data_IF_091174185085
#
_entry.id   IF_091174185085
#
_cell.length_a   1.000
_cell.length_b   1.000
_cell.length_c   1.000
_cell.angle_alpha   90.00
_cell.angle_beta   90.00
_cell.angle_gamma   90.00
#
_symmetry.space_group_name_H-M   'P 1'
#
loop_
_entity.id
_entity.type
_entity.pdbx_description
1 polymer ?
#
# COMPACT_ATOMS: atom_id res chain seq x y z
N UNK A 1 47.95 56.80 14.04
CA UNK A 1 46.40 56.48 13.55
C UNK A 1 45.60 55.35 13.76
N UNK A 2 44.91 55.69 14.90
CA UNK A 2 43.76 56.98 14.50
C UNK A 2 42.58 56.13 13.19
N UNK A 3 41.26 55.87 13.78
CA UNK A 3 40.09 56.64 14.84
C UNK A 3 40.12 54.79 15.23
N UNK A 4 39.61 54.99 16.86
CA UNK A 4 38.49 55.58 17.82
C UNK A 4 36.64 55.85 17.05
N UNK A 5 35.84 55.26 18.05
CA UNK A 5 35.75 54.91 19.19
C UNK A 5 33.72 54.11 19.12
N UNK A 6 33.08 53.73 19.66
CA UNK A 6 33.19 53.38 21.31
C UNK A 6 33.30 51.86 21.81
N UNK A 7 33.23 50.79 22.31
CA UNK A 7 32.03 51.20 23.83
C UNK A 7 30.51 51.30 23.56
N UNK A 8 29.68 50.44 24.22
CA UNK A 8 29.93 50.07 25.51
C UNK A 8 28.80 48.73 26.19
N UNK A 9 29.32 48.24 27.19
CA UNK A 9 28.79 46.76 28.02
C UNK A 9 27.91 47.53 29.21
N UNK A 10 27.09 46.77 29.88
CA UNK A 10 27.19 46.11 30.90
C UNK A 10 26.09 44.99 31.13
N UNK A 11 26.12 43.75 31.86
CA UNK A 11 26.96 42.95 32.81
C UNK A 11 26.54 41.49 33.38
N UNK A 12 26.96 40.37 33.62
CA UNK A 12 26.66 39.93 34.74
C UNK A 12 25.81 38.67 34.82
N UNK A 13 25.47 37.32 34.54
CA UNK A 13 26.07 36.75 36.04
C UNK A 13 25.01 36.39 37.38
N UNK A 14 24.47 35.38 37.43
CA UNK A 14 24.80 33.75 37.41
C UNK A 14 23.90 32.84 38.32
N UNK A 15 23.83 31.53 37.85
CA UNK A 15 23.73 30.78 38.37
C UNK A 15 22.69 30.50 39.60
N UNK A 16 21.85 29.56 39.93
CA UNK A 16 21.35 28.45 40.75
C UNK A 16 19.58 29.46 41.83
N UNK A 17 19.05 28.24 42.37
CA UNK A 17 18.10 28.30 43.31
C UNK A 17 16.72 27.78 42.96
N UNK A 18 17.00 27.21 44.36
CA UNK A 18 15.47 26.29 44.37
C UNK A 18 14.60 26.99 45.38
N UNK A 19 13.39 26.59 45.31
CA UNK A 19 11.98 27.20 46.19
C UNK A 19 11.72 28.06 47.04
N UNK A 20 10.32 28.91 46.47
CA UNK A 20 9.39 28.86 46.97
C UNK A 20 9.70 29.52 49.05
N UNK A 21 8.25 30.42 49.47
CA UNK A 21 7.59 29.87 50.20
C UNK A 21 5.86 30.65 50.22
N UNK A 22 5.25 30.15 50.78
CA UNK A 22 4.24 30.71 51.47
C UNK A 22 2.51 31.62 51.28
N UNK A 23 1.62 31.43 51.51
CA UNK A 23 1.05 30.94 52.52
C UNK A 23 -0.62 30.81 52.64
N UNK A 24 -1.41 30.01 52.98
CA UNK A 24 -3.19 30.29 53.48
C UNK A 24 -3.71 29.69 52.56
N UNK A 25 -4.89 29.17 52.45
CA UNK A 25 -5.00 27.92 53.49
C UNK A 25 -6.46 28.24 54.16
N UNK A 26 -7.32 27.11 54.38
CA UNK A 26 -8.72 26.91 55.07
C UNK A 26 -8.52 25.12 55.88
N UNK A 27 -9.13 24.66 56.91
CA UNK A 27 -8.92 23.14 56.79
C UNK A 27 -10.83 22.81 57.25
N UNK A 28 -10.85 21.66 56.65
CA UNK A 28 -12.22 21.12 57.06
C UNK A 28 -11.24 19.40 57.60
N UNK A 29 -12.02 18.77 58.65
CA UNK A 29 -11.39 17.77 59.35
C UNK A 29 -12.29 16.48 58.40
N UNK A 30 -11.22 15.77 58.66
CA UNK A 30 -11.42 13.66 57.95
C UNK A 30 -10.69 13.33 59.72
N UNK A 31 -11.60 12.30 59.78
CA UNK A 31 -11.31 10.68 60.97
C UNK A 31 -10.85 10.02 60.16
N UNK A 32 -10.77 8.54 60.57
CA UNK A 32 -9.84 7.25 60.63
C UNK A 32 -10.13 6.50 61.82
N UNK A 33 -9.72 5.03 62.08
CA UNK A 33 -10.78 4.57 61.40
C UNK A 33 -11.66 3.65 62.39
N UNK A 34 -12.77 3.15 62.09
CA UNK A 34 -13.02 1.69 62.41
C UNK A 34 -13.20 0.31 61.44
N UNK A 35 -12.79 -0.54 61.81
CA UNK A 35 -13.13 -2.00 60.70
C UNK A 35 -14.16 -2.79 61.22
N UNK A 36 -15.15 -2.81 60.51
CA UNK A 36 -16.09 -3.53 60.45
C UNK A 36 -16.58 -4.85 59.32
N UNK A 37 -15.96 -6.21 60.31
CA UNK A 37 -15.90 -7.01 59.25
C UNK A 37 -17.85 -7.20 58.78
N UNK A 38 -18.05 -7.93 57.79
CA UNK A 38 -19.19 -8.39 56.87
C UNK A 38 -18.93 -9.68 55.58
N UNK A 39 -19.51 -10.86 56.01
CA UNK A 39 -19.79 -12.27 55.26
C UNK A 39 -20.00 -12.10 53.89
N UNK A 40 -19.45 -13.02 53.55
CA UNK A 40 -19.72 -13.23 52.21
C UNK A 40 -21.06 -13.34 51.48
N UNK A 41 -21.48 -12.92 50.38
CA UNK A 41 -22.25 -14.07 49.38
C UNK A 41 -22.02 -13.92 47.95
N UNK A 42 -21.72 -14.77 47.13
CA UNK A 42 -21.38 -14.71 46.06
C UNK A 42 -22.62 -14.65 44.63
N UNK A 43 -22.55 -13.38 43.90
CA UNK A 43 -23.55 -13.90 43.44
C UNK A 43 -23.62 -14.78 42.22
N UNK A 44 -24.35 -15.80 41.82
CA UNK A 44 -24.50 -16.84 41.37
C UNK A 44 -23.97 -16.62 39.95
N UNK A 45 -23.12 -17.20 39.03
CA UNK A 45 -22.87 -17.24 37.75
C UNK A 45 -24.04 -17.50 37.13
N UNK A 46 -24.61 -16.50 36.29
CA UNK A 46 -25.35 -16.63 34.93
C UNK A 46 -24.71 -16.57 33.80
N UNK A 47 -25.04 -17.64 33.10
CA UNK A 47 -23.96 -18.05 31.75
C UNK A 47 -24.94 -17.69 30.54
N UNK A 48 -24.90 -15.91 31.13
CA UNK A 48 -25.20 -15.53 29.56
C UNK A 48 -23.99 -15.62 28.40
N UNK A 49 -24.22 -16.95 27.74
CA UNK A 49 -23.16 -17.35 26.64
C UNK A 49 -23.71 -16.47 25.67
N UNK A 50 -22.29 -14.99 25.80
CA UNK A 50 -22.22 -14.06 24.63
C UNK A 50 -22.69 -14.24 23.63
N UNK A 51 -24.01 -14.65 22.91
CA UNK A 51 -24.53 -15.08 21.90
C UNK A 51 -24.19 -13.68 20.80
N UNK A 52 -22.84 -14.17 20.23
CA UNK A 52 -22.12 -13.21 19.41
C UNK A 52 -22.98 -12.63 18.17
N UNK A 53 -23.49 -11.38 18.32
CA UNK A 53 -24.16 -11.11 17.18
C UNK A 53 -23.18 -11.29 15.85
N UNK A 54 -23.84 -11.99 14.67
CA UNK A 54 -23.55 -12.58 13.36
C UNK A 54 -22.84 -11.02 12.88
N UNK A 55 -21.27 -10.95 12.84
CA UNK A 55 -20.55 -9.26 12.46
C UNK A 55 -21.13 -9.61 10.86
N UNK A 56 -21.73 -8.33 11.11
CA UNK A 56 -22.77 -7.90 9.96
C UNK A 56 -21.65 -8.19 8.53
N UNK A 57 -22.05 -8.94 8.14
CA UNK A 57 -20.73 -9.26 6.75
C UNK A 57 -20.35 -8.48 5.87
N UNK A 58 -19.30 -7.56 6.11
CA UNK A 58 -18.41 -6.71 5.85
C UNK A 58 -18.51 -6.37 4.33
N UNK A 59 -19.64 -6.13 3.31
CA UNK A 59 -19.62 -5.64 2.38
C UNK A 59 -18.55 -4.63 1.30
N UNK A 60 -17.29 -5.60 1.97
CA UNK A 60 -15.99 -4.89 1.22
C UNK A 60 -16.34 -5.94 0.17
N UNK A 61 -15.32 -4.90 -1.02
CA UNK A 61 -14.79 -5.23 -2.30
C UNK A 61 -14.71 -6.69 -2.74
N UNK A 62 -15.61 -7.32 -3.44
CA UNK A 62 -14.96 -8.83 -4.24
C UNK A 62 -13.35 -8.77 -4.56
N UNK A 63 -12.76 -7.96 -4.85
CA UNK A 63 -11.45 -7.69 -5.36
C UNK A 63 -10.76 -6.36 -5.49
N UNK A 64 -9.76 -6.51 -5.26
CA UNK A 64 -8.84 -5.38 -6.03
C UNK A 64 -8.11 -5.53 -7.04
N UNK A 65 -8.47 -4.83 -8.67
CA UNK A 65 -7.49 -5.58 -9.64
C UNK A 65 -6.99 -4.08 -10.04
N UNK A 66 -5.90 -4.82 -10.35
CA UNK A 66 -4.62 -3.44 -10.56
C UNK A 66 -4.29 -3.71 -12.20
N UNK A 67 -4.30 -2.44 -13.19
CA UNK A 67 -4.14 -2.68 -14.17
C UNK A 67 -2.75 -1.49 -14.90
N UNK A 68 -2.13 -2.07 -15.08
CA UNK A 68 -1.13 -1.45 -15.78
C UNK A 68 -1.37 -0.70 -17.42
N UNK A 69 -1.84 0.45 -17.77
CA UNK A 69 -1.62 0.99 -19.10
C UNK A 69 -1.14 0.34 -19.99
N UNK A 70 -2.18 0.30 -21.43
CA UNK A 70 -1.57 0.00 -22.55
C UNK A 70 -0.08 0.20 -23.30
N UNK A 71 0.10 0.14 -24.22
CA UNK A 71 1.21 0.33 -24.80
C UNK A 71 1.52 1.98 -25.26
N UNK A 72 2.33 2.84 -24.47
CA UNK A 72 2.00 4.03 -24.89
C UNK A 72 3.63 4.70 -25.82
N UNK A 73 2.93 5.98 -26.57
CA UNK A 73 4.51 5.97 -27.40
C UNK A 73 5.77 6.18 -26.88
N UNK A 74 6.05 6.40 -25.39
CA UNK A 74 7.11 6.47 -24.91
C UNK A 74 7.38 4.95 -24.36
N UNK A 75 7.29 3.39 -24.46
CA UNK A 75 7.00 2.44 -24.77
C UNK A 75 7.61 1.45 -25.86
N UNK A 76 7.63 2.65 -27.09
CA UNK A 76 7.99 2.29 -28.62
C UNK A 76 9.56 3.14 -28.40
N UNK A 77 8.94 4.38 -28.06
CA UNK A 77 10.17 5.73 -28.35
C UNK A 77 10.80 5.99 -27.24
N UNK A 78 11.41 5.83 -26.91
CA UNK A 78 11.98 6.53 -25.69
C UNK A 78 12.28 7.96 -26.10
N UNK A 79 13.12 8.26 -26.85
CA UNK A 79 13.31 9.77 -27.45
C UNK A 79 12.06 10.90 -26.86
N UNK A 80 10.88 10.33 -27.19
CA UNK A 80 9.25 10.81 -26.56
C UNK A 80 9.66 12.06 -25.43
N UNK A 81 10.46 11.47 -24.77
CA UNK A 81 10.78 11.70 -23.07
C UNK A 81 11.71 13.03 -22.88
N UNK A 82 12.11 13.40 -24.60
CA UNK A 82 12.53 14.64 -24.73
C UNK A 82 12.26 15.97 -24.98
N UNK A 83 10.52 15.52 -25.35
CA UNK A 83 10.52 16.45 -26.52
C UNK A 83 8.96 16.52 -26.17
N UNK A 84 8.29 15.48 -25.31
CA UNK A 84 6.88 15.63 -24.40
C UNK A 84 6.73 15.18 -22.91
N UNK A 85 6.25 16.02 -22.16
CA UNK A 85 6.22 15.60 -20.44
C UNK A 85 5.54 14.41 -20.23
N UNK A 86 5.98 13.33 -19.70
CA UNK A 86 5.31 12.53 -19.00
C UNK A 86 4.14 11.93 -18.91
N UNK A 87 3.33 12.72 -18.33
CA UNK A 87 2.02 13.20 -17.83
C UNK A 87 1.29 12.96 -19.02
N UNK A 88 1.63 13.82 -20.28
CA UNK A 88 0.78 13.89 -21.77
C UNK A 88 1.03 12.80 -22.82
N UNK A 89 2.07 11.45 -22.37
CA UNK A 89 2.28 10.69 -23.45
C UNK A 89 1.26 9.92 -23.48
N UNK A 90 0.80 9.22 -24.64
CA UNK A 90 -0.59 8.92 -25.01
C UNK A 90 -0.37 7.22 -25.44
N UNK A 91 -1.29 6.64 -25.79
CA UNK A 91 -1.24 5.17 -26.33
C UNK A 91 -1.52 5.18 -27.54
N UNK A 92 -0.17 3.83 -27.78
CA UNK A 92 0.00 3.41 -29.26
C UNK A 92 -1.71 3.07 -29.86
N UNK A 93 -2.09 2.68 -31.09
CA UNK A 93 -2.88 2.00 -31.97
C UNK A 93 -2.99 0.51 -31.22
N UNK A 94 -2.21 0.19 -31.07
CA UNK A 94 -1.78 -1.41 -30.22
C UNK A 94 -2.02 -1.18 -28.39
N UNK A 95 -1.86 -0.35 -28.55
CA UNK A 95 -1.79 0.11 -26.66
C UNK A 95 -3.21 0.68 -26.23
N UNK A 96 -4.15 0.88 -27.27
CA UNK A 96 -5.62 0.68 -27.46
C UNK A 96 -5.99 -0.07 -27.91
N UNK A 97 -5.96 -1.50 -28.55
CA UNK A 97 -6.75 -2.70 -29.30
C UNK A 97 -6.16 -3.50 -27.22
N UNK A 98 -4.95 -3.36 -26.96
CA UNK A 98 -4.62 -4.38 -25.96
C UNK A 98 -5.62 -3.42 -24.76
N UNK A 99 -6.03 -2.10 -25.04
CA UNK A 99 -7.12 -1.90 -23.61
C UNK A 99 -8.15 -2.22 -23.96
N UNK A 100 -8.65 -2.42 -24.72
CA UNK A 100 -10.16 -3.32 -25.16
C UNK A 100 -10.10 -4.60 -24.92
N UNK A 101 -8.76 -5.58 -25.24
CA UNK A 101 -8.32 -6.54 -24.77
C UNK A 101 -8.44 -6.77 -23.47
N UNK A 102 -8.07 -6.21 -22.65
CA UNK A 102 -8.08 -6.39 -20.92
C UNK A 102 -9.35 -5.75 -20.76
N UNK A 103 -10.20 -4.94 -21.80
CA UNK A 103 -12.07 -4.08 -21.21
C UNK A 103 -12.68 -5.55 -21.00
N UNK A 104 -12.74 -6.47 -22.04
CA UNK A 104 -13.06 -7.94 -22.06
C UNK A 104 -12.97 -8.73 -21.01
N UNK A 105 -11.56 -8.84 -21.05
CA UNK A 105 -11.00 -9.77 -19.80
C UNK A 105 -11.54 -9.10 -18.40
N UNK A 106 -11.64 -7.97 -18.10
CA UNK A 106 -12.63 -7.29 -17.28
C UNK A 106 -13.65 -7.56 -16.75
N UNK A 107 -14.60 -8.02 -18.11
CA UNK A 107 -15.82 -8.21 -18.12
C UNK A 107 -16.17 -9.60 -17.36
N UNK A 108 -15.37 -10.76 -17.86
CA UNK A 108 -15.41 -11.43 -17.44
C UNK A 108 -15.08 -12.02 -16.14
N UNK A 109 -13.98 -11.49 -15.59
CA UNK A 109 -13.60 -11.53 -14.33
C UNK A 109 -14.42 -10.79 -13.09
N UNK A 110 -15.15 -9.70 -13.42
CA UNK A 110 -16.57 -9.34 -12.57
C UNK A 110 -17.86 -9.91 -12.73
N UNK A 111 -18.67 -10.60 -14.08
CA UNK A 111 -19.40 -11.07 -14.57
C UNK A 111 -20.22 -10.16 -15.36
N UNK A 112 -21.90 -10.29 -15.05
CA UNK A 112 -22.69 -9.71 -15.29
C UNK A 112 -23.43 -8.28 -14.61
N UNK A 113 -23.16 -9.21 -12.98
CA UNK A 113 -24.52 -8.45 -12.07
C UNK A 113 -23.20 -7.16 -11.08
N UNK A 114 -21.69 -7.64 -11.05
CA UNK A 114 -21.50 -6.96 -9.90
C UNK A 114 -20.32 -5.57 -10.94
N UNK A 115 -20.87 -4.53 -9.60
CA UNK A 115 -19.98 -3.35 -9.67
C UNK A 115 -19.12 -3.01 -10.15
N UNK A 116 -18.30 -2.05 -10.26
CA UNK A 116 -16.72 -1.55 -10.63
C UNK A 116 -16.98 0.10 -10.04
N UNK A 117 -15.41 0.65 -9.37
CA UNK A 117 -15.36 1.57 -9.16
C UNK A 117 -13.91 2.12 -9.53
N UNK A 118 -13.63 3.13 -10.30
CA UNK A 118 -12.50 2.69 -10.52
C UNK A 118 -11.37 4.14 -10.17
N UNK A 119 -10.23 3.54 -9.59
CA UNK A 119 -8.89 5.06 -9.67
C UNK A 119 -7.95 4.94 -10.44
N UNK A 120 -7.95 5.64 -11.23
CA UNK A 120 -7.08 6.00 -12.26
C UNK A 120 -5.99 7.51 -11.87
N UNK A 121 -4.82 6.86 -12.67
CA UNK A 121 -3.62 8.06 -11.91
C UNK A 121 -3.70 9.08 -13.30
N UNK A 122 -3.62 10.66 -13.05
CA UNK A 122 -3.85 11.62 -13.79
C UNK A 122 -3.06 11.58 -15.22
N UNK A 123 -1.93 10.77 -15.49
CA UNK A 123 -1.47 10.32 -16.90
C UNK A 123 -2.25 9.98 -18.29
N UNK A 124 -1.81 10.47 -19.10
CA UNK A 124 -2.92 10.40 -20.52
C UNK A 124 -3.50 8.80 -21.24
N UNK A 125 -1.66 8.43 -20.66
CA UNK A 125 -1.91 6.53 -21.07
C UNK A 125 -3.13 5.79 -19.92
N UNK A 126 -2.85 6.07 -18.76
CA UNK A 126 -3.64 5.87 -17.82
C UNK A 126 -5.62 5.79 -18.25
N UNK A 127 -5.37 7.39 -18.20
CA UNK A 127 -6.64 8.11 -18.59
C UNK A 127 -7.63 6.88 -19.92
N UNK A 128 -6.53 6.91 -20.86
CA UNK A 128 -7.27 6.37 -21.92
C UNK A 128 -7.47 4.73 -22.17
N UNK A 129 -6.45 4.27 -20.95
CA UNK A 129 -6.55 2.99 -20.88
C UNK A 129 -8.26 2.27 -20.44
N UNK A 130 -7.99 3.68 -18.89
CA UNK A 130 -9.54 3.39 -18.06
C UNK A 130 -10.38 3.52 -18.79
N UNK A 131 -10.54 4.57 -19.57
CA UNK A 131 -11.83 4.72 -21.07
C UNK A 131 -12.10 3.07 -21.78
N UNK A 132 -11.11 2.64 -22.34
CA UNK A 132 -10.69 1.50 -23.02
C UNK A 132 -11.55 0.59 -21.89
N UNK A 133 -11.26 0.34 -20.63
CA UNK A 133 -11.73 -0.68 -20.00
C UNK A 133 -12.88 -0.41 -20.11
N UNK A 134 -13.53 1.07 -19.56
CA UNK A 134 -14.92 1.16 -18.82
C UNK A 134 -16.08 1.16 -20.32
N UNK A 135 -15.54 1.40 -21.07
CA UNK A 135 -16.51 1.93 -22.67
C UNK A 135 -17.95 0.81 -22.57
N UNK A 136 -17.68 -0.36 -22.73
CA UNK A 136 -18.50 -1.31 -22.74
C UNK A 136 -19.36 -1.90 -21.19
N UNK A 137 -19.25 -1.77 -20.42
CA UNK A 137 -19.40 -1.89 -18.77
C UNK A 137 -20.97 -0.77 -18.89
N UNK A 138 -21.93 -1.68 -18.28
CA UNK A 138 -23.40 -0.73 -18.28
C UNK A 138 -23.27 0.38 -17.58
N UNK A 139 -23.57 1.54 -18.07
CA UNK A 139 -23.53 2.63 -17.13
C UNK A 139 -23.77 2.68 -15.47
N UNK A 140 -24.76 2.05 -15.07
CA UNK A 140 -25.17 1.64 -13.35
C UNK A 140 -24.33 0.75 -12.80
N UNK A 141 -23.78 -0.24 -13.18
CA UNK A 141 -22.58 -0.58 -12.74
C UNK A 141 -21.41 -0.46 -12.13
N UNK A 142 -21.08 0.83 -13.00
CA UNK A 142 -19.80 1.64 -12.69
C UNK A 142 -20.26 2.97 -11.48
N UNK A 143 -19.93 2.68 -10.67
CA UNK A 143 -20.53 3.10 -9.07
C UNK A 143 -19.94 4.78 -9.06
N UNK A 144 -17.85 4.68 -9.73
CA UNK A 144 -17.47 5.52 -9.62
C UNK A 144 -15.86 5.74 -10.44
N UNK A 145 -15.91 6.69 -10.88
CA UNK A 145 -14.50 7.10 -11.28
C UNK A 145 -13.54 8.28 -10.55
N UNK A 146 -12.43 7.87 -9.98
CA UNK A 146 -11.89 9.00 -9.32
C UNK A 146 -9.96 9.01 -10.01
N UNK A 147 -9.82 10.65 -10.39
CA UNK A 147 -8.45 10.72 -10.50
C UNK A 147 -7.84 10.74 -8.37
N UNK A 148 -6.29 9.98 -8.88
CA UNK A 148 -5.37 9.86 -7.88
C UNK A 148 -4.08 10.07 -8.16
N UNK A 149 -3.57 11.48 -8.16
CA UNK A 149 -2.25 11.34 -8.15
C UNK A 149 -1.46 10.96 -7.67
N UNK A 150 -1.49 10.40 -6.95
CA UNK A 150 -0.49 9.22 -5.85
C UNK A 150 -0.11 7.95 -6.56
N UNK A 151 -0.81 7.45 -7.59
CA UNK A 151 -0.80 6.45 -8.12
C UNK A 151 -0.06 7.02 -9.94
N UNK A 152 0.49 7.95 -9.96
CA UNK A 152 1.23 7.71 -11.23
C UNK A 152 2.39 6.94 -11.45
N UNK A 153 3.10 6.99 -12.42
CA UNK A 153 4.29 6.62 -12.48
C UNK A 153 5.98 7.12 -11.65
N UNK A 154 6.74 6.46 -11.10
CA UNK A 154 8.11 7.00 -11.02
C UNK A 154 8.30 8.41 -11.94
N UNK A 155 8.77 9.62 -11.42
CA UNK A 155 9.56 10.52 -11.87
C UNK A 155 10.76 10.21 -11.95
N UNK A 156 10.80 10.76 -13.27
CA UNK A 156 12.52 10.47 -13.83
C UNK A 156 13.15 11.71 -14.25
N UNK A 157 12.15 12.74 -13.80
CA UNK A 157 12.99 14.12 -14.12
C UNK A 157 12.33 14.79 -15.13
N UNK A 158 12.10 16.31 -15.58
CA UNK A 158 11.43 17.15 -16.22
C UNK A 158 11.71 16.28 -17.71
N UNK A 159 12.30 15.70 -18.02
CA UNK A 159 12.92 15.39 -19.79
C UNK A 159 14.05 14.61 -19.79
N UNK A 160 13.91 13.70 -20.43
CA UNK A 160 15.03 12.62 -20.35
C UNK A 160 16.48 12.52 -21.56
N UNK A 161 17.02 13.30 -21.26
CA UNK A 161 18.19 13.61 -22.02
C UNK A 161 19.35 11.89 -22.45
N UNK A 162 20.14 12.42 -22.96
CA UNK A 162 21.04 10.64 -23.68
C UNK A 162 21.91 10.59 -22.55
N UNK A 163 21.84 11.29 -21.60
CA UNK A 163 22.80 11.03 -19.38
C UNK A 163 21.70 9.76 -19.38
N UNK A 164 20.46 9.80 -19.41
CA UNK A 164 19.58 8.70 -19.57
C UNK A 164 19.87 7.25 -19.48
N UNK A 165 20.48 6.91 -20.69
CA UNK A 165 21.15 5.08 -20.66
C UNK A 165 21.85 5.16 -19.47
N UNK A 166 22.92 6.65 -19.42
CA UNK A 166 24.10 5.88 -18.38
C UNK A 166 23.29 5.92 -16.89
N UNK A 167 22.50 7.13 -16.26
CA UNK A 167 21.71 6.62 -15.19
C UNK A 167 21.18 5.52 -14.88
N UNK A 168 20.21 5.21 -16.09
CA UNK A 168 19.86 3.61 -16.23
C UNK A 168 20.91 2.53 -15.94
N UNK A 169 22.00 2.71 -16.05
CA UNK A 169 22.98 1.74 -16.17
C UNK A 169 23.68 1.67 -14.16
N UNK A 170 24.00 2.81 -13.94
CA UNK A 170 24.05 3.69 -12.43
C UNK A 170 23.29 3.05 -11.52
N UNK A 171 21.90 3.18 -11.91
CA UNK A 171 20.74 2.61 -11.20
C UNK A 171 20.86 1.17 -10.66
N UNK A 172 21.23 0.70 -11.71
CA UNK A 172 21.57 -1.28 -11.59
C UNK A 172 22.36 -1.58 -10.83
N UNK A 173 23.69 -0.71 -10.67
CA UNK A 173 24.83 -0.76 -9.78
C UNK A 173 24.72 -0.56 -8.33
N UNK A 174 23.76 0.80 -8.11
CA UNK A 174 23.56 1.12 -6.79
C UNK A 174 22.16 0.48 -6.41
N UNK A 175 21.34 -0.49 -6.83
CA UNK A 175 19.88 -1.05 -6.29
C UNK A 175 18.76 -0.43 -6.96
N UNK A 176 18.21 -1.17 -7.38
CA UNK A 176 16.83 -0.60 -8.20
C UNK A 176 15.48 0.68 -7.47
N UNK A 177 15.54 -0.01 -6.18
CA UNK A 177 14.93 0.60 -5.20
C UNK A 177 15.21 1.80 -4.40
N UNK A 178 16.62 1.93 -3.96
CA UNK A 178 16.93 3.43 -3.41
C UNK A 178 17.47 4.30 -3.91
N UNK A 179 18.06 4.09 -5.54
CA UNK A 179 18.40 4.96 -6.49
C UNK A 179 17.55 6.08 -6.60
N UNK A 180 17.43 7.18 -6.38
CA UNK A 180 16.63 8.51 -7.37
C UNK A 180 17.49 9.45 -8.25
N UNK A 181 16.77 9.24 -9.24
CA UNK A 181 17.17 10.18 -10.14
C UNK A 181 17.03 11.55 -10.10
N UNK A 182 17.98 12.35 -10.64
CA UNK A 182 18.15 13.58 -11.20
C UNK A 182 16.91 14.55 -11.06
N UNK A 183 16.27 14.96 -10.01
CA UNK A 183 15.19 16.02 -9.92
C UNK A 183 13.90 15.08 -9.99
N UNK A 184 13.87 13.46 -10.07
CA UNK A 184 13.13 12.82 -10.14
C UNK A 184 12.64 11.81 -8.85
N UNK A 185 12.11 10.94 -8.52
CA UNK A 185 12.03 9.72 -7.53
C UNK A 185 12.84 8.78 -7.14
N UNK A 186 12.97 8.09 -6.27
CA UNK A 186 13.42 7.29 -6.09
C UNK A 186 12.18 5.90 -5.85
N UNK A 187 12.46 4.60 -5.75
CA UNK A 187 11.07 3.47 -5.45
C UNK A 187 10.45 3.63 -4.07
N UNK A 188 11.41 4.58 -2.93
CA UNK A 188 11.30 4.92 -1.89
C UNK A 188 9.92 6.03 -1.79
N UNK A 189 10.19 6.76 -2.84
CA UNK A 189 9.67 8.24 -2.95
C UNK A 189 8.26 7.35 -3.30
N UNK A 190 7.87 6.54 -4.47
CA UNK A 190 7.00 5.77 -4.66
C UNK A 190 6.09 5.18 -3.95
N UNK A 191 7.15 4.52 -2.76
CA UNK A 191 6.38 3.67 -1.58
C UNK A 191 5.48 4.79 -0.42
N UNK A 192 5.69 5.92 0.00
CA UNK A 192 5.53 7.20 0.82
C UNK A 192 4.21 7.53 -0.15
N UNK A 193 3.91 8.10 -0.83
CA UNK A 193 3.21 8.23 -1.66
C UNK A 193 1.71 7.27 -1.83
N UNK A 194 2.44 6.00 -2.37
CA UNK A 194 1.34 4.76 -2.47
C UNK A 194 1.11 4.41 -0.95
N UNK A 195 1.65 4.35 -0.01
CA UNK A 195 1.65 4.73 1.49
C UNK A 195 -0.49 5.31 1.70
N UNK A 196 0.46 6.64 1.44
CA UNK A 196 -0.51 8.05 1.58
C UNK A 196 -2.43 7.33 0.61
N UNK A 197 -2.10 7.11 -0.53
CA UNK A 197 -3.36 6.01 -1.65
C UNK A 197 -3.72 5.10 -0.76
N UNK A 198 -3.24 3.90 0.09
CA UNK A 198 -3.46 2.91 0.72
C UNK A 198 -4.43 2.97 1.57
N UNK A 199 -3.67 3.96 2.83
CA UNK A 199 -4.69 4.31 3.88
C UNK A 199 -5.67 5.25 3.32
N UNK A 200 -6.22 5.59 2.14
CA UNK A 200 -7.47 6.25 1.50
C UNK A 200 -7.89 5.89 1.05
N UNK A 201 -7.66 4.63 0.32
CA UNK A 201 -8.19 3.33 -0.26
C UNK A 201 -8.42 2.41 0.87
N UNK A 202 -8.35 1.94 1.92
CA UNK A 202 -8.34 1.25 3.42
C UNK A 202 -9.37 2.19 3.61
N UNK A 203 -9.69 3.30 3.79
CA UNK A 203 -10.84 4.02 4.82
C UNK A 203 -11.77 4.18 3.60
N UNK A 204 -11.79 3.98 2.54
CA UNK A 204 -13.04 4.26 1.54
C UNK A 204 -13.69 2.74 1.44
N UNK A 205 -13.16 1.55 1.58
CA UNK A 205 -13.29 0.17 1.97
C UNK A 205 -14.35 0.27 3.13
N UNK A 206 -13.26 0.57 4.12
CA UNK A 206 -13.63 0.16 5.86
C UNK A 206 -15.40 0.94 6.19
N UNK A 207 -14.99 2.49 5.24
CA UNK A 207 -16.74 3.07 5.20
C UNK A 207 -17.54 2.87 4.44
N UNK A 208 -17.26 1.70 3.64
CA UNK A 208 -17.89 1.68 2.76
C UNK A 208 -18.53 2.91 1.46
N UNK A 209 -17.67 3.41 1.15
CA UNK A 209 -17.90 4.54 0.24
C UNK A 209 -18.03 4.69 -1.30
N UNK A 210 -18.28 3.30 -1.81
CA UNK A 210 -18.25 3.12 -2.90
C UNK A 210 -20.05 2.70 -3.24
N UNK A 211 -20.55 2.45 -2.39
CA UNK A 211 -22.14 1.77 -2.52
C UNK A 211 -22.39 2.39 -1.24
N UNK A 212 -23.90 3.65 -2.04
CA UNK A 212 -25.08 3.67 -0.80
C UNK A 212 -25.68 1.98 -1.41
N UNK A 213 -25.51 0.81 -0.10
CA UNK A 213 -25.70 0.46 -0.19
C UNK A 213 -27.45 0.29 0.09
N UNK A 214 -28.03 0.69 -0.58
CA UNK A 214 -29.66 1.03 -0.34
C UNK A 214 -30.46 0.18 -0.50
N UNK A 215 -29.93 -1.18 -0.98
CA UNK A 215 -30.93 -2.43 -0.96
C UNK A 215 -29.96 -3.92 -0.86
N UNK A 216 -30.44 -4.63 -0.31
CA UNK A 216 -30.08 -6.20 -0.10
C UNK A 216 -29.52 -6.88 -1.44
N UNK A 217 -30.27 -6.92 -3.00
CA UNK A 217 -29.52 -7.33 -4.10
C UNK A 217 -28.27 -6.43 -4.74
N UNK A 218 -27.66 -5.34 -4.48
CA UNK A 218 -26.99 -4.29 -4.66
C UNK A 218 -25.33 -5.78 -4.35
N UNK A 219 -25.32 -6.22 -5.75
CA UNK A 219 -24.16 -6.87 -6.20
C UNK A 219 -22.85 -6.76 -5.62
N UNK A 220 -22.07 -7.40 -5.19
CA UNK A 220 -20.34 -7.21 -4.58
C UNK A 220 -19.63 -6.52 -5.57
N UNK A 221 -18.84 -5.88 -5.26
CA UNK A 221 -17.96 -4.49 -5.41
C UNK A 221 -16.91 -4.82 -5.97
N UNK A 222 -16.37 -4.48 -7.45
CA UNK A 222 -15.07 -4.79 -7.42
C UNK A 222 -14.16 -3.24 -7.89
N UNK A 223 -13.12 -2.81 -7.22
CA UNK A 223 -11.83 -1.97 -7.67
C UNK A 223 -11.32 -1.90 -8.28
N UNK A 224 -11.08 -1.15 -9.13
CA UNK A 224 -10.06 -1.15 -10.66
C UNK A 224 -9.08 -0.13 -10.21
N UNK A 225 -8.16 -0.36 -9.91
CA UNK A 225 -6.92 0.80 -10.19
C UNK A 225 -5.55 0.82 -11.39
N UNK A 226 -5.92 1.67 -12.11
CA UNK A 226 -5.56 2.05 -13.63
C UNK A 226 -4.14 2.93 -13.33
N UNK A 227 -3.04 1.95 -13.64
CA UNK A 227 -1.56 2.71 -13.19
C UNK A 227 -0.49 2.15 -14.10
N UNK A 228 0.70 2.18 -13.59
CA UNK A 228 2.44 2.04 -14.24
C UNK A 228 2.55 1.09 -13.27
N UNK A 229 3.90 0.89 -14.25
CA UNK A 229 4.66 -0.62 -14.18
C UNK A 229 5.43 -0.54 -12.77
N UNK A 230 6.50 0.72 -12.46
CA UNK A 230 6.56 0.67 -10.88
C UNK A 230 5.68 0.54 -10.08
N UNK A 231 5.09 1.86 -9.89
CA UNK A 231 4.03 2.28 -9.23
C UNK A 231 2.47 0.85 -8.72
N UNK A 232 2.67 0.08 -9.10
CA UNK A 232 1.85 -1.53 -8.82
C UNK A 232 2.63 -2.50 -8.66
N UNK A 233 3.81 -2.28 -8.51
CA UNK A 233 4.87 -3.16 -7.59
C UNK A 233 5.24 -2.64 -6.53
N UNK A 234 4.96 -1.20 -6.63
CA UNK A 234 5.23 -0.81 -5.41
C UNK A 234 3.88 -0.75 -4.49
N UNK A 235 2.75 -0.55 -4.81
CA UNK A 235 1.63 -1.00 -4.43
C UNK A 235 1.54 -1.98 -3.73
N UNK A 236 1.70 -3.32 -4.60
CA UNK A 236 1.71 -4.74 -4.29
C UNK A 236 2.81 -4.79 -2.88
N UNK A 237 3.76 -4.55 -3.06
CA UNK A 237 4.99 -4.16 -2.13
C UNK A 237 4.40 -3.72 -0.77
N UNK A 238 4.31 -2.69 -0.74
CA UNK A 238 3.23 -1.76 0.09
C UNK A 238 1.78 -2.43 0.83
N UNK A 239 1.35 -3.52 0.00
CA UNK A 239 0.23 -4.05 0.45
C UNK A 239 0.25 -5.12 1.31
N UNK A 240 1.93 -6.04 0.79
CA UNK A 240 1.91 -7.65 1.77
C UNK A 240 3.04 -7.19 2.43
N UNK A 241 3.69 -5.73 2.68
CA UNK A 241 5.02 -6.05 3.38
C UNK A 241 6.02 -6.25 2.73
N UNK A 242 6.46 -6.61 1.75
CA UNK A 242 7.55 -7.50 1.04
C UNK A 242 8.64 -6.57 1.89
N UNK A 243 10.12 -7.32 1.43
CA UNK A 243 11.17 -6.52 1.44
C UNK A 243 12.12 -6.31 0.78
N UNK A 244 12.43 -5.22 0.56
CA UNK A 244 13.23 -4.96 -0.71
C UNK A 244 13.88 -6.11 -1.91
N UNK A 245 14.45 -6.52 -1.46
CA UNK A 245 14.88 -7.47 -2.07
C UNK A 245 13.76 -8.31 -3.21
N UNK A 246 12.71 -9.10 -1.98
CA UNK A 246 11.51 -9.30 -2.74
C UNK A 246 10.77 -8.62 -3.61
N UNK A 247 10.78 -7.56 -3.61
CA UNK A 247 10.41 -6.23 -4.32
C UNK A 247 11.65 -6.24 -5.31
N UNK A 248 12.79 -6.61 -5.55
CA UNK A 248 13.29 -6.89 -6.76
C UNK A 248 13.06 -7.98 -7.35
N UNK A 249 12.87 -8.87 -7.15
CA UNK A 249 12.55 -10.17 -7.80
C UNK A 249 11.34 -10.08 -8.63
N UNK A 250 10.33 -9.38 -8.57
CA UNK A 250 8.76 -8.80 -8.72
C UNK A 250 9.15 -8.39 -10.12
N UNK A 251 8.54 -9.32 -11.14
CA UNK A 251 8.89 -8.08 -12.66
C UNK A 251 7.86 -6.73 -12.60
N UNK A 252 8.38 -6.44 -13.98
CA UNK A 252 7.41 -5.25 -14.00
C UNK A 252 6.13 -5.86 -14.87
N UNK A 253 4.93 -5.24 -14.91
CA UNK A 253 4.10 -5.91 -15.23
C UNK A 253 3.75 -5.38 -17.00
N UNK A 254 3.44 -6.09 -17.43
CA UNK A 254 3.34 -6.34 -18.99
C UNK A 254 2.42 -5.24 -19.59
N UNK A 255 1.82 -4.17 -20.28
CA UNK A 255 1.19 -3.41 -20.72
C UNK A 255 -0.37 -3.92 -20.80
N UNK A 256 -1.35 -3.41 -20.67
CA UNK A 256 -2.69 -3.56 -20.02
C UNK A 256 -2.17 -4.94 -19.40
N UNK A 257 -1.75 -5.63 -18.41
CA UNK A 257 -2.31 -6.57 -17.47
C UNK A 257 -2.69 -6.44 -16.40
N UNK A 258 -3.44 -7.26 -16.04
CA UNK A 258 -4.24 -7.40 -14.86
C UNK A 258 -3.86 -8.05 -14.00
N UNK A 259 -3.42 -7.37 -12.76
CA UNK A 259 -3.07 -8.36 -11.80
C UNK A 259 -4.36 -8.47 -10.50
N UNK A 260 -4.88 -9.79 -9.95
CA UNK A 260 -6.02 -10.01 -9.43
C UNK A 260 -5.54 -10.25 -7.97
N UNK A 261 -5.94 -9.05 -6.71
CA UNK A 261 -6.05 -8.99 -5.67
C UNK A 261 -7.64 -9.38 -5.28
N UNK A 262 -7.91 -11.07 -5.18
CA UNK A 262 -9.47 -11.42 -4.65
C UNK A 262 -9.23 -11.62 -3.14
N UNK A 263 -10.55 -11.44 -2.72
CA UNK A 263 -11.02 -10.96 -1.11
C UNK A 263 -11.48 -12.84 -1.11
N UNK A 264 -10.39 -13.65 -0.47
CA UNK A 264 -10.19 -14.83 0.38
C UNK A 264 -11.17 -15.15 1.48
N UNK A 265 -11.52 -16.21 1.98
CA UNK A 265 -12.35 -16.41 2.88
C UNK A 265 -12.16 -15.44 4.17
N UNK A 266 -11.16 -15.44 4.74
CA UNK A 266 -10.46 -14.98 5.49
C UNK A 266 -11.22 -13.14 5.76
N UNK A 267 -11.62 -12.72 4.51
CA UNK A 267 -11.93 -11.23 4.74
C UNK A 267 -10.52 -10.13 4.22
N UNK A 268 -9.24 -10.86 4.12
CA UNK A 268 -7.96 -10.37 3.60
C UNK A 268 -8.19 -10.67 1.76
N UNK A 269 -7.13 -9.82 1.41
CA UNK A 269 -6.96 -9.81 -0.06
C UNK A 269 -5.62 -10.77 -0.69
N UNK A 270 -5.51 -11.03 -1.68
CA UNK A 270 -4.63 -12.14 -1.25
C UNK A 270 -4.22 -11.99 -3.16
N UNK A 271 -2.95 -12.64 -4.10
CA UNK A 271 -2.80 -12.60 -5.28
C UNK A 271 -3.67 -14.40 -5.53
N UNK A 272 -3.73 -15.16 -4.43
CA UNK A 272 -3.98 -16.59 -4.80
C UNK A 272 -5.93 -16.64 -4.64
N UNK A 273 -6.25 -16.92 -5.48
CA UNK A 273 -7.51 -16.97 -5.50
C UNK A 273 -8.02 -18.94 -5.02
N UNK A 274 -9.07 -19.14 -4.20
CA UNK A 274 -9.04 -20.39 -3.53
C UNK A 274 -10.02 -20.95 -4.43
N UNK A 275 -10.40 -20.63 -5.57
CA UNK A 275 -11.25 -21.32 -6.50
C UNK A 275 -10.28 -21.87 -7.48
N UNK A 276 -9.21 -21.09 -7.66
CA UNK A 276 -7.97 -21.10 -9.28
C UNK A 276 -6.54 -20.91 -8.23
N UNK A 277 -6.71 -21.85 -7.38
CA UNK A 277 -5.42 -22.09 -6.72
C UNK A 277 -4.20 -22.08 -8.02
N UNK A 278 -4.28 -23.54 -8.75
CA UNK A 278 -3.13 -23.69 -9.47
C UNK A 278 -2.65 -22.21 -10.68
N UNK A 279 -3.88 -22.35 -11.27
CA UNK A 279 -3.38 -20.63 -11.70
C UNK A 279 -2.96 -19.52 -11.20
N UNK A 280 -3.45 -19.41 -10.39
CA UNK A 280 -2.95 -18.20 -9.22
C UNK A 280 -1.63 -18.11 -9.12
N UNK A 281 -1.24 -19.50 -8.47
CA UNK A 281 -0.14 -19.38 -8.17
C UNK A 281 1.11 -19.57 -9.23
N UNK A 282 0.69 -20.33 -10.43
CA UNK A 282 1.16 -20.41 -11.64
C UNK A 282 1.65 -18.42 -12.47
N UNK A 283 0.51 -17.95 -12.31
CA UNK A 283 0.63 -16.53 -12.67
C UNK A 283 1.42 -15.88 -11.45
N UNK A 284 1.58 -16.09 -9.68
CA UNK A 284 2.63 -15.49 -9.18
C UNK A 284 3.55 -15.45 -9.16
N UNK A 285 4.39 -17.05 -9.62
CA UNK A 285 5.41 -17.55 -10.17
C UNK A 285 6.04 -16.74 -11.68
N UNK A 286 5.23 -16.57 -12.36
CA UNK A 286 5.65 -15.64 -13.30
C UNK A 286 5.71 -14.31 -13.28
N UNK A 287 5.33 -13.51 -12.11
CA UNK A 287 5.27 -12.34 -11.86
C UNK A 287 6.42 -12.12 -11.12
N UNK A 288 7.20 -13.01 -10.49
CA UNK A 288 8.51 -13.43 -9.81
C UNK A 288 8.53 -13.29 -8.32
N UNK A 289 7.12 -13.93 -7.63
CA UNK A 289 6.84 -14.33 -6.34
C UNK A 289 7.88 -15.50 -6.14
N UNK A 290 8.43 -15.39 -5.31
CA UNK A 290 8.99 -16.82 -4.19
C UNK A 290 8.20 -17.43 -3.56
N UNK A 291 8.37 -18.52 -3.01
CA UNK A 291 7.95 -19.84 -2.40
C UNK A 291 7.59 -19.24 -1.04
N UNK A 292 8.16 -18.38 -0.39
CA UNK A 292 7.57 -17.65 0.84
C UNK A 292 6.54 -16.60 0.35
N UNK A 293 6.90 -15.68 -0.50
CA UNK A 293 6.11 -14.84 -0.81
C UNK A 293 4.21 -15.25 -0.97
N UNK A 294 4.71 -16.75 -1.66
CA UNK A 294 3.60 -17.30 -2.22
C UNK A 294 3.02 -18.26 -1.06
N UNK A 295 3.49 -18.84 -0.29
CA UNK A 295 3.42 -19.47 0.90
C UNK A 295 2.08 -18.42 1.92
N UNK A 296 2.84 -16.64 1.70
CA UNK A 296 2.22 -16.06 2.77
C UNK A 296 0.90 -15.45 1.67
N UNK A 297 0.59 -15.74 0.44
CA UNK A 297 -0.15 -15.39 -0.52
C UNK A 297 -1.34 -16.76 0.09
N UNK A 298 -0.70 -18.31 -0.04
CA UNK A 298 -1.90 -18.89 1.10
C UNK A 298 -2.77 -18.62 2.16
N UNK A 299 -1.50 -17.84 2.79
CA UNK A 299 -2.05 -17.82 4.20
C UNK A 299 -3.11 -16.29 4.00
N UNK A 300 -2.48 -15.73 3.17
CA UNK A 300 -3.42 -13.76 3.11
C UNK A 300 -4.73 -14.74 2.76
N UNK A 301 -4.91 -15.51 1.85
CA UNK A 301 -6.43 -15.73 1.64
C UNK A 301 -7.55 -15.97 2.44
N UNK A 302 -7.34 -17.36 3.21
CA UNK A 302 -7.63 -17.78 4.35
C UNK A 302 -7.61 -16.67 5.59
N UNK A 303 -6.44 -16.59 6.35
CA UNK A 303 -6.33 -15.54 7.52
C UNK A 303 -7.45 -14.05 7.33
N UNK A 304 -7.74 -14.06 8.60
CA UNK A 304 -8.36 -12.41 9.34
C UNK A 304 -8.15 -11.35 8.93
N UNK A 305 -8.21 -10.20 8.50
CA UNK A 305 -8.04 -9.36 8.95
C UNK A 305 -6.85 -8.69 10.26
N UNK A 306 -7.11 -9.17 11.29
CA UNK A 306 -6.86 -9.08 12.79
C UNK A 306 -5.44 -9.71 12.73
N UNK A 307 -5.31 -11.04 11.82
CA UNK A 307 -4.30 -11.55 12.45
C UNK A 307 -2.71 -11.32 11.60
N UNK A 308 -1.49 -11.93 12.22
CA UNK A 308 -0.66 -11.82 11.88
C UNK A 308 0.32 -13.24 11.76
N UNK A 309 1.00 -13.31 10.58
CA UNK A 309 1.51 -14.54 9.60
C UNK A 309 2.86 -14.90 11.03
N UNK A 310 2.78 -15.69 11.17
CA UNK A 310 3.78 -15.75 12.50
C UNK A 310 5.01 -16.73 12.05
N UNK A 311 4.78 -17.10 10.95
CA UNK A 311 5.70 -17.94 10.07
C UNK A 311 6.67 -17.41 8.90
N UNK A 312 6.03 -15.91 8.66
CA UNK A 312 6.35 -15.24 7.77
C UNK A 312 7.30 -14.55 8.98
N UNK A 313 8.99 -14.50 7.55
CA UNK A 313 10.57 -14.60 8.42
C UNK A 313 10.61 -12.68 9.49
N UNK A 314 9.68 -11.96 8.34
CA UNK A 314 9.64 -10.55 8.86
C UNK A 314 8.55 -10.02 10.46
N UNK A 315 7.88 -10.90 10.80
CA UNK A 315 7.12 -10.55 11.39
C UNK A 315 6.49 -11.53 12.62
N UNK A 316 6.80 -10.88 13.85
CA UNK A 316 6.44 -11.80 15.02
C UNK A 316 7.57 -11.81 15.90
N UNK A 317 7.64 -13.10 16.49
CA UNK A 317 9.11 -13.64 17.17
C UNK A 317 10.31 -14.46 16.01
N UNK A 318 9.46 -14.70 15.34
CA UNK A 318 10.06 -15.61 13.88
C UNK A 318 11.74 -14.69 13.25
N UNK A 319 11.62 -13.74 13.28
CA UNK A 319 12.62 -13.36 12.89
C UNK A 319 13.92 -13.27 13.96
N UNK A 320 13.54 -13.26 15.29
CA UNK A 320 14.20 -13.61 16.56
C UNK A 320 14.88 -14.80 16.27
N UNK A 321 13.88 -16.16 16.15
CA UNK A 321 13.91 -17.12 16.50
C UNK A 321 15.31 -18.05 15.57
N UNK A 322 15.10 -17.26 14.70
CA UNK A 322 16.21 -18.38 13.64
C UNK A 322 17.08 -17.52 13.95
N UNK A 323 17.82 -16.63 15.32
CA UNK A 323 19.18 -16.69 15.67
C UNK A 323 20.05 -17.75 16.62
N UNK A 324 20.76 -18.63 15.45
CA UNK A 324 21.83 -19.22 17.13
C UNK A 324 22.57 -17.74 17.67
N UNK A 325 22.82 -18.09 18.90
CA UNK A 325 23.70 -16.85 19.59
C UNK A 325 25.33 -16.83 18.78
N UNK A 326 25.32 -18.38 18.69
CA UNK A 326 27.05 -18.25 18.49
C UNK A 326 27.24 -17.57 16.46
N UNK A 327 26.14 -17.74 16.11
CA UNK A 327 26.74 -17.69 14.50
C UNK A 327 27.03 -16.08 13.93
N UNK A 328 28.00 -15.75 12.88
CA UNK A 328 27.81 -14.68 12.61
C UNK A 328 27.09 -14.03 11.90
N UNK A 329 26.65 -12.53 12.31
CA UNK A 329 25.49 -12.07 12.40
C UNK A 329 25.55 -11.31 10.61
N UNK A 330 27.26 -11.69 10.25
CA UNK A 330 26.68 -11.40 8.77
C UNK A 330 26.60 -11.93 7.67
N UNK A 331 26.52 -13.76 8.20
CA UNK A 331 26.06 -14.78 7.58
C UNK A 331 24.58 -15.09 7.74
N UNK A 332 24.52 -14.67 8.55
CA UNK A 332 22.38 -14.41 8.80
C UNK A 332 22.07 -13.21 7.64
N UNK A 333 22.51 -12.20 7.91
CA UNK A 333 21.97 -11.33 7.17
C UNK A 333 22.54 -11.22 5.30
N UNK A 334 23.19 -11.88 5.32
CA UNK A 334 23.85 -11.79 3.71
C UNK A 334 22.66 -12.93 2.86
N UNK A 335 21.78 -14.00 4.05
CA UNK A 335 21.26 -15.09 3.31
C UNK A 335 19.84 -14.30 2.55
N UNK A 336 19.67 -12.91 3.28
CA UNK A 336 18.58 -11.76 3.20
C UNK A 336 19.14 -10.71 1.93
N UNK A 337 20.31 -11.06 1.42
CA UNK A 337 20.66 -10.24 0.09
C UNK A 337 20.44 -10.77 -1.10
N UNK A 338 19.62 -10.07 -1.92
CA UNK A 338 19.64 -11.16 -3.50
C UNK A 338 21.04 -10.59 -4.01
N UNK A 339 21.56 -11.50 -4.72
CA UNK A 339 22.50 -11.56 -5.68
C UNK A 339 23.06 -10.35 -6.52
#
# INVERSE_FOLDING_TARGET
>A
MNLVQGSDFPRHSALQGWASPSRIGVLRRRRTPQLFTRQSSAPKASQEASRKQPCTASRRPARIILVRHGESEGNVDESVYQRKADWDIGLTPKGVLQAEEAGRQLREIIGSEQRVYFYVSPYKRAKQTCYHLGKDIERHRIAGVREEPRIREQDFGNFQDDSMSTIKRERLSYGRFFFRFPNGESASDVYDRITGFRETLRSDIDSSRFGRFQDEDDGDINLVVVSHGLALRVFLMRWYKWSVEQFNLVRNPTNCEIILMSRGSGGRFSLIDENDTAMSEAYARDLGLDDLMISDQIWQSTATPGELNMDWPTSGSSWFDDFDLNDDPRVFLDKYRSE
#
